data_IF_584695040768
#
_entry.id   IF_584695040768
#
_cell.length_a   1.000
_cell.length_b   1.000
_cell.length_c   1.000
_cell.angle_alpha   90.00
_cell.angle_beta   90.00
_cell.angle_gamma   90.00
#
_symmetry.space_group_name_H-M   'P 1'
#
loop_
_entity.id
_entity.type
_entity.pdbx_description
1 polymer ?
#
# COMPACT_ATOMS: atom_id res chain seq x y z
N UNK A 1 62.97 -5.96 -24.81
CA UNK A 1 61.84 -5.71 -25.87
C UNK A 1 60.61 -5.69 -24.86
N UNK A 2 60.60 -4.28 -24.82
CA UNK A 2 59.66 -3.47 -24.77
C UNK A 2 58.20 -3.53 -25.80
N UNK A 3 57.25 -4.10 -24.57
CA UNK A 3 55.62 -4.33 -25.44
C UNK A 3 55.01 -2.87 -25.24
N UNK A 4 55.07 -1.92 -25.55
CA UNK A 4 54.01 -1.05 -25.79
C UNK A 4 52.77 -1.49 -26.00
N UNK A 5 51.89 -0.92 -24.85
CA UNK A 5 50.73 -1.10 -24.86
C UNK A 5 50.48 0.23 -25.73
N UNK A 6 49.75 -0.66 -26.79
CA UNK A 6 48.87 0.54 -27.97
C UNK A 6 47.61 0.75 -27.25
N UNK A 7 46.82 2.12 -27.03
CA UNK A 7 45.90 2.69 -26.65
C UNK A 7 44.93 1.90 -27.87
N UNK A 8 44.07 1.71 -27.36
CA UNK A 8 43.16 1.10 -28.49
C UNK A 8 42.04 2.56 -28.61
N UNK A 9 42.46 3.44 -29.15
CA UNK A 9 41.60 4.93 -29.94
C UNK A 9 40.23 4.49 -30.65
N UNK A 10 39.02 4.20 -29.89
CA UNK A 10 38.25 4.10 -30.32
C UNK A 10 38.01 4.68 -31.79
N UNK A 11 37.52 4.23 -32.62
CA UNK A 11 37.48 4.58 -34.13
C UNK A 11 35.80 5.23 -34.23
N UNK A 12 35.77 6.87 -33.79
CA UNK A 12 34.68 7.30 -34.14
C UNK A 12 33.49 6.83 -35.60
N UNK A 13 32.44 6.62 -35.48
CA UNK A 13 31.79 5.95 -37.08
C UNK A 13 32.12 7.60 -37.33
N UNK A 14 31.45 7.21 -38.50
CA UNK A 14 31.14 8.36 -39.79
C UNK A 14 29.80 8.95 -39.37
N UNK A 15 29.04 7.89 -38.71
CA UNK A 15 27.69 8.79 -37.95
C UNK A 15 27.87 9.68 -37.00
N UNK A 16 28.61 9.07 -35.96
CA UNK A 16 28.77 9.81 -34.53
C UNK A 16 29.44 11.22 -35.28
N UNK A 17 30.09 11.83 -36.35
CA UNK A 17 30.94 12.23 -36.65
C UNK A 17 29.89 13.80 -37.50
N UNK A 18 28.98 12.87 -38.10
CA UNK A 18 27.63 13.69 -38.23
C UNK A 18 27.16 14.31 -37.60
N UNK A 19 26.50 13.19 -36.90
CA UNK A 19 25.66 13.82 -35.44
C UNK A 19 26.23 14.94 -34.36
N UNK A 20 27.65 14.53 -34.41
CA UNK A 20 28.14 15.84 -33.36
C UNK A 20 28.48 17.33 -34.79
N UNK A 21 28.34 17.44 -35.72
CA UNK A 21 28.56 18.28 -36.71
C UNK A 21 26.88 18.88 -36.49
N UNK A 22 25.92 18.26 -36.68
CA UNK A 22 24.39 18.41 -36.50
C UNK A 22 24.51 19.23 -35.18
N UNK A 23 24.58 18.90 -34.13
CA UNK A 23 24.37 19.04 -32.47
C UNK A 23 24.90 20.30 -32.72
N UNK A 24 25.89 20.84 -33.67
CA UNK A 24 27.28 22.22 -32.98
C UNK A 24 26.31 23.30 -34.60
N UNK A 25 25.63 22.46 -35.61
CA UNK A 25 25.20 23.64 -36.25
C UNK A 25 23.88 24.04 -35.83
N UNK A 26 22.70 23.53 -34.81
CA UNK A 26 21.96 23.82 -34.34
C UNK A 26 20.51 22.95 -34.81
N UNK A 27 21.42 21.99 -35.97
CA UNK A 27 20.33 20.93 -37.06
C UNK A 27 19.69 20.17 -35.99
N UNK A 28 18.65 20.57 -35.03
CA UNK A 28 18.27 19.00 -33.52
C UNK A 28 17.27 18.17 -34.16
N UNK A 29 16.66 18.41 -35.58
CA UNK A 29 15.50 17.62 -35.72
C UNK A 29 16.09 16.23 -36.76
N UNK A 30 17.70 16.77 -37.71
CA UNK A 30 18.33 15.68 -38.15
C UNK A 30 19.20 14.95 -37.53
N UNK A 31 19.82 15.86 -36.03
CA UNK A 31 20.71 15.34 -35.06
C UNK A 31 19.55 14.15 -34.43
N UNK A 32 18.09 14.13 -34.35
CA UNK A 32 17.44 13.55 -33.47
C UNK A 32 17.40 12.04 -34.65
N UNK A 33 16.73 12.69 -35.86
CA UNK A 33 16.92 11.50 -36.89
C UNK A 33 18.19 10.21 -36.98
N UNK A 34 19.63 10.83 -36.99
CA UNK A 34 20.63 10.39 -36.72
C UNK A 34 20.84 9.33 -35.56
N UNK A 35 20.53 9.60 -34.38
CA UNK A 35 20.23 9.07 -32.81
C UNK A 35 19.51 8.16 -33.55
N UNK A 36 17.87 8.19 -34.14
CA UNK A 36 17.29 6.90 -34.58
C UNK A 36 17.83 5.94 -34.95
N UNK A 37 18.88 6.16 -36.27
CA UNK A 37 19.29 5.44 -37.36
C UNK A 37 20.35 4.53 -36.02
N UNK A 38 21.28 5.04 -35.10
CA UNK A 38 22.23 4.64 -34.57
C UNK A 38 21.76 3.64 -33.09
N UNK A 39 20.59 4.01 -33.06
CA UNK A 39 19.59 3.09 -32.51
C UNK A 39 19.26 1.87 -33.18
N UNK A 40 19.03 1.60 -34.25
CA UNK A 40 18.80 0.08 -34.91
C UNK A 40 20.23 -0.33 -35.21
N UNK A 41 20.79 0.32 -35.86
CA UNK A 41 22.41 -0.38 -35.79
C UNK A 41 22.98 -1.12 -34.86
N UNK A 42 23.23 -0.36 -33.76
CA UNK A 42 23.85 -0.29 -32.86
C UNK A 42 23.01 -1.57 -31.91
N UNK A 43 22.01 -1.44 -31.83
CA UNK A 43 20.95 -2.78 -31.25
C UNK A 43 21.00 -4.00 -31.95
N UNK A 44 21.51 -3.69 -33.57
CA UNK A 44 21.90 -5.10 -34.05
C UNK A 44 22.88 -5.69 -34.36
N UNK A 45 24.21 -4.65 -33.60
CA UNK A 45 25.08 -4.98 -33.31
C UNK A 45 25.27 -5.49 -31.93
N UNK A 46 24.36 -5.65 -30.90
CA UNK A 46 24.47 -5.77 -29.62
C UNK A 46 25.30 -5.05 -28.88
N UNK A 47 25.47 -3.91 -28.90
CA UNK A 47 26.51 -2.59 -28.56
C UNK A 47 25.38 -1.72 -27.51
N UNK A 48 25.00 -2.78 -26.38
CA UNK A 48 23.96 -1.91 -26.01
C UNK A 48 24.35 -0.74 -25.00
N UNK A 49 25.94 -1.16 -24.06
CA UNK A 49 26.18 -0.01 -23.30
C UNK A 49 26.62 1.29 -24.06
N UNK A 50 27.22 1.06 -25.41
CA UNK A 50 27.86 2.24 -26.26
C UNK A 50 26.12 2.87 -26.38
N UNK A 51 25.30 2.24 -27.06
CA UNK A 51 23.98 2.86 -27.41
C UNK A 51 23.67 3.47 -26.01
N UNK A 52 23.20 2.80 -25.15
CA UNK A 52 22.56 3.03 -23.82
C UNK A 52 22.97 4.89 -23.54
N UNK A 53 24.25 4.99 -23.42
CA UNK A 53 25.39 6.14 -22.96
C UNK A 53 25.05 6.72 -24.39
N UNK A 54 24.76 6.69 -25.23
CA UNK A 54 24.65 7.84 -26.64
C UNK A 54 23.17 8.13 -26.70
N UNK A 55 22.10 7.30 -26.29
CA UNK A 55 20.92 7.75 -26.37
C UNK A 55 20.31 8.92 -24.75
N UNK A 56 20.82 8.11 -23.92
CA UNK A 56 21.28 9.37 -22.57
C UNK A 56 21.76 10.92 -22.84
N UNK A 57 23.03 10.25 -22.81
CA UNK A 57 23.44 11.67 -23.20
C UNK A 57 22.90 12.61 -24.40
N UNK A 58 22.26 11.95 -25.17
CA UNK A 58 21.51 12.36 -26.73
C UNK A 58 20.68 13.18 -26.04
N UNK A 59 19.75 12.77 -25.45
CA UNK A 59 17.93 13.09 -24.57
C UNK A 59 18.62 14.23 -23.79
N UNK A 60 19.43 14.02 -22.63
CA UNK A 60 20.03 15.44 -21.73
C UNK A 60 20.06 16.35 -23.00
N UNK A 61 21.35 15.88 -24.23
CA UNK A 61 21.79 17.41 -24.68
C UNK A 61 20.30 18.07 -25.41
N UNK A 62 19.37 17.40 -26.64
CA UNK A 62 18.51 17.91 -26.79
C UNK A 62 17.36 18.65 -25.67
N UNK A 63 17.83 18.36 -24.48
CA UNK A 63 17.04 19.06 -23.31
C UNK A 63 17.41 20.33 -22.89
N UNK A 64 18.85 20.54 -22.99
CA UNK A 64 19.72 21.71 -22.83
C UNK A 64 18.96 22.53 -23.44
N UNK A 65 18.69 22.18 -24.82
CA UNK A 65 18.23 23.24 -26.32
C UNK A 65 17.15 23.55 -26.19
N UNK A 66 16.19 23.09 -25.30
CA UNK A 66 14.90 23.35 -25.51
C UNK A 66 13.94 22.30 -26.94
N UNK A 67 14.26 21.11 -27.03
CA UNK A 67 13.55 20.14 -28.09
C UNK A 67 12.98 18.74 -27.64
N UNK A 68 12.30 19.96 -26.71
CA UNK A 68 11.55 18.29 -25.30
C UNK A 68 10.69 16.66 -26.25
N UNK A 69 10.70 17.19 -27.67
CA UNK A 69 9.93 16.05 -28.32
C UNK A 69 11.01 15.17 -29.13
N UNK A 70 12.02 15.62 -29.30
CA UNK A 70 13.08 14.84 -29.70
C UNK A 70 13.70 13.74 -28.77
N UNK A 71 13.88 14.65 -27.19
CA UNK A 71 14.41 14.20 -26.19
C UNK A 71 13.55 13.35 -25.11
N UNK A 72 12.19 13.19 -25.81
CA UNK A 72 11.40 11.68 -25.33
C UNK A 72 11.67 10.39 -25.96
N UNK A 73 11.68 11.45 -27.42
CA UNK A 73 11.56 9.95 -28.35
C UNK A 73 12.75 9.00 -28.11
N UNK A 74 14.39 10.12 -28.29
CA UNK A 74 15.19 9.19 -27.23
C UNK A 74 15.61 8.61 -25.89
N UNK A 75 14.42 9.15 -25.06
CA UNK A 75 14.41 8.35 -24.07
C UNK A 75 13.62 7.08 -23.81
N UNK A 76 12.71 7.28 -24.54
CA UNK A 76 12.23 5.91 -24.99
C UNK A 76 12.80 4.73 -25.76
N UNK A 77 13.65 5.22 -26.53
CA UNK A 77 14.34 4.62 -26.89
C UNK A 77 15.66 4.12 -26.28
N UNK A 78 16.16 4.48 -25.14
CA UNK A 78 16.90 4.63 -24.24
C UNK A 78 16.16 3.45 -23.10
N UNK A 79 15.20 3.53 -23.08
CA UNK A 79 14.60 2.70 -21.88
C UNK A 79 14.40 1.36 -23.07
N UNK A 80 13.79 1.49 -24.17
CA UNK A 80 13.76 0.16 -25.03
C UNK A 80 14.86 -0.52 -24.89
N UNK A 81 16.32 -0.35 -25.52
CA UNK A 81 17.38 -0.29 -25.23
C UNK A 81 18.02 -1.40 -24.02
N UNK A 82 17.32 -0.71 -23.03
CA UNK A 82 17.71 -1.57 -21.98
C UNK A 82 16.87 -2.91 -21.74
N UNK A 83 15.60 -2.66 -22.14
CA UNK A 83 15.12 -3.70 -21.86
C UNK A 83 15.59 -4.99 -22.86
N UNK A 84 15.80 -4.78 -24.35
CA UNK A 84 16.93 -5.48 -24.95
C UNK A 84 17.98 -6.53 -25.22
N UNK A 85 18.56 -5.14 -24.17
CA UNK A 85 20.05 -5.83 -23.91
C UNK A 85 19.82 -7.07 -22.70
N UNK A 86 19.25 -7.39 -21.91
CA UNK A 86 19.18 -8.18 -20.83
C UNK A 86 20.37 -8.17 -19.91
N UNK A 87 20.50 -6.61 -19.93
CA UNK A 87 21.54 -6.67 -18.98
C UNK A 87 21.09 -6.33 -17.55
N UNK A 88 22.13 -6.54 -16.70
CA UNK A 88 21.48 -6.37 -14.93
C UNK A 88 21.24 -5.15 -14.93
N UNK A 89 20.08 -4.80 -14.54
CA UNK A 89 19.94 -2.83 -14.01
C UNK A 89 20.90 -2.33 -12.86
N UNK A 90 21.60 -1.36 -13.09
CA UNK A 90 22.52 -1.21 -12.17
C UNK A 90 22.02 -0.03 -11.72
N UNK A 91 22.27 0.18 -10.58
CA UNK A 91 22.16 1.54 -9.40
C UNK A 91 22.53 3.00 -10.96
N UNK A 92 23.30 3.18 -11.13
CA UNK A 92 23.79 4.52 -11.95
C UNK A 92 22.66 4.08 -13.27
N UNK A 93 22.49 2.83 -13.84
CA UNK A 93 21.00 2.72 -15.22
C UNK A 93 20.04 3.42 -14.40
N UNK A 94 19.65 3.19 -13.31
CA UNK A 94 18.54 3.60 -12.55
C UNK A 94 18.34 5.20 -12.24
N UNK A 95 19.61 5.66 -11.84
CA UNK A 95 19.89 6.74 -11.28
C UNK A 95 19.37 7.87 -13.22
N UNK A 96 20.01 7.22 -14.43
CA UNK A 96 19.79 7.61 -15.76
C UNK A 96 17.96 8.21 -15.90
N UNK A 97 17.53 6.72 -15.47
CA UNK A 97 15.94 6.94 -15.35
C UNK A 97 15.58 8.33 -14.64
N UNK A 98 16.07 8.23 -13.64
CA UNK A 98 15.56 9.12 -12.31
C UNK A 98 15.50 10.41 -12.79
N UNK A 99 17.06 10.74 -13.68
CA UNK A 99 17.25 12.22 -14.09
C UNK A 99 16.33 12.38 -15.48
N UNK A 100 15.61 10.96 -16.35
CA UNK A 100 15.27 11.46 -17.53
C UNK A 100 13.92 11.55 -17.29
N UNK A 101 12.81 11.04 -16.18
CA UNK A 101 11.96 11.34 -15.00
C UNK A 101 11.93 12.07 -14.70
N UNK A 102 12.76 12.59 -14.05
CA UNK A 102 12.62 13.90 -13.08
C UNK A 102 12.36 15.06 -14.20
N UNK A 103 13.27 14.85 -15.49
CA UNK A 103 13.16 16.34 -16.33
C UNK A 103 11.81 16.20 -16.70
N UNK A 104 10.80 15.36 -17.03
CA UNK A 104 9.94 15.40 -17.99
C UNK A 104 8.98 15.74 -16.90
N UNK A 105 9.11 15.59 -15.48
CA UNK A 105 8.07 16.51 -14.58
C UNK A 105 8.32 17.64 -14.08
N UNK A 106 9.66 18.03 -14.68
CA UNK A 106 9.89 19.41 -14.14
C UNK A 106 10.02 20.78 -15.61
N UNK A 107 9.79 20.27 -16.70
CA UNK A 107 9.21 20.56 -17.81
C UNK A 107 7.47 21.52 -17.15
N UNK A 108 7.92 22.47 -17.35
CA UNK A 108 6.61 23.80 -17.58
C UNK A 108 5.57 23.14 -18.51
N UNK A 109 4.07 23.43 -17.68
CA UNK A 109 3.01 22.38 -18.12
C UNK A 109 2.38 23.25 -19.52
N UNK A 110 3.13 24.22 -19.70
CA UNK A 110 2.31 24.98 -21.08
C UNK A 110 3.13 24.55 -22.66
N UNK A 111 4.57 23.96 -21.69
CA UNK A 111 5.53 23.49 -23.27
C UNK A 111 5.07 22.45 -24.07
N UNK A 112 4.47 21.36 -23.16
CA UNK A 112 4.38 20.04 -23.40
C UNK A 112 2.29 20.10 -23.47
N UNK A 113 2.04 20.30 -24.69
CA UNK A 113 1.13 20.34 -24.40
C UNK A 113 0.21 18.94 -25.36
N UNK A 114 -0.03 18.02 -24.50
CA UNK A 114 -0.15 16.33 -24.86
C UNK A 114 1.05 15.89 -24.95
N UNK A 115 1.93 15.05 -23.83
CA UNK A 115 1.34 13.59 -23.67
C UNK A 115 1.62 13.32 -22.31
N UNK A 116 0.56 12.90 -21.32
CA UNK A 116 0.48 12.12 -20.17
C UNK A 116 0.58 10.82 -20.59
N UNK A 117 0.91 10.39 -21.96
CA UNK A 117 0.69 8.76 -22.65
C UNK A 117 2.39 8.53 -22.33
N UNK A 118 3.35 9.16 -22.75
CA UNK A 118 4.75 9.11 -22.82
C UNK A 118 5.28 8.94 -21.20
N UNK A 119 5.04 9.68 -20.70
CA UNK A 119 5.44 9.45 -19.14
C UNK A 119 5.13 8.45 -18.58
N UNK A 120 3.38 8.04 -18.38
CA UNK A 120 3.26 6.90 -18.18
C UNK A 120 3.67 5.40 -18.95
N UNK A 121 3.93 5.80 -20.02
CA UNK A 121 5.04 4.52 -21.07
C UNK A 121 6.45 4.41 -20.31
N UNK A 122 7.16 5.29 -20.01
CA UNK A 122 8.32 5.50 -19.49
C UNK A 122 8.24 4.90 -18.44
N UNK A 123 7.56 5.40 -17.03
CA UNK A 123 6.98 4.97 -15.74
C UNK A 123 6.69 3.49 -16.05
N UNK A 124 6.18 2.62 -16.54
CA UNK A 124 5.38 1.13 -16.97
C UNK A 124 7.02 0.53 -17.49
N UNK A 125 7.61 1.21 -18.54
CA UNK A 125 9.15 0.37 -18.50
C UNK A 125 9.96 0.56 -17.32
N UNK A 126 9.88 1.55 -16.71
CA UNK A 126 10.64 1.63 -15.66
C UNK A 126 10.51 0.04 -14.73
N UNK A 127 9.09 0.65 -14.06
CA UNK A 127 8.58 -0.88 -13.16
C UNK A 127 9.06 -2.24 -14.28
N UNK A 128 8.96 -2.61 -15.50
CA UNK A 128 9.40 -3.68 -16.33
C UNK A 128 10.72 -3.71 -15.89
N UNK A 129 11.87 -3.50 -15.78
CA UNK A 129 12.93 -2.85 -15.99
C UNK A 129 13.38 -3.86 -14.82
N UNK A 130 12.75 -3.08 -13.49
CA UNK A 130 12.82 -3.35 -12.08
C UNK A 130 12.51 -5.10 -12.16
N UNK A 131 11.33 -5.30 -12.28
CA UNK A 131 10.93 -7.10 -12.73
C UNK A 131 11.70 -7.25 -13.34
N UNK A 132 12.54 -7.42 -14.87
CA UNK A 132 13.23 -8.00 -15.73
C UNK A 132 14.26 -8.50 -14.90
N UNK A 133 15.05 -6.90 -14.36
CA UNK A 133 15.82 -7.59 -13.44
C UNK A 133 16.03 -8.17 -12.15
N UNK A 134 15.02 -8.62 -11.41
CA UNK A 134 14.52 -8.92 -10.17
C UNK A 134 15.48 -8.21 -8.91
N UNK A 135 15.43 -6.91 -9.64
CA UNK A 135 15.70 -6.27 -8.62
C UNK A 135 14.93 -6.32 -7.04
N UNK A 136 15.75 -6.37 -6.07
CA UNK A 136 15.05 -6.23 -4.65
C UNK A 136 14.03 -4.96 -4.37
N UNK A 137 13.20 -4.94 -3.67
CA UNK A 137 12.36 -3.65 -2.91
C UNK A 137 13.50 -3.46 -2.15
N UNK A 138 13.80 -1.84 -2.50
CA UNK A 138 14.65 -0.86 -1.34
C UNK A 138 14.04 0.31 -1.30
N UNK A 139 13.84 0.97 -0.30
CA UNK A 139 13.60 2.98 -0.08
C UNK A 139 13.99 3.26 -1.14
N UNK A 140 14.86 3.17 -1.94
CA UNK A 140 15.18 4.09 -3.03
C UNK A 140 14.42 4.20 -3.97
N UNK A 141 14.57 2.65 -4.57
CA UNK A 141 13.57 2.16 -5.89
C UNK A 141 11.84 2.32 -5.43
N UNK A 142 11.59 2.51 -4.28
CA UNK A 142 10.34 3.54 -3.84
C UNK A 142 10.35 4.81 -4.03
N UNK A 143 10.91 5.14 -3.65
CA UNK A 143 11.24 6.47 -3.47
C UNK A 143 10.96 7.22 -5.02
N UNK A 144 11.63 6.23 -5.74
CA UNK A 144 11.30 6.83 -7.32
C UNK A 144 10.14 6.57 -8.08
N UNK A 145 9.56 5.19 -7.71
CA UNK A 145 8.29 4.87 -7.97
C UNK A 145 6.93 5.47 -7.41
N UNK A 146 7.17 6.33 -6.37
CA UNK A 146 6.46 7.27 -5.27
C UNK A 146 6.63 8.43 -6.52
N UNK A 147 7.74 9.12 -6.39
CA UNK A 147 7.82 10.22 -7.43
C UNK A 147 7.19 10.17 -8.87
N UNK A 148 7.11 9.15 -9.33
CA UNK A 148 6.63 8.88 -10.84
C UNK A 148 5.45 8.63 -10.64
N UNK A 149 4.77 8.29 -9.46
CA UNK A 149 3.24 8.01 -9.52
C UNK A 149 2.20 9.20 -9.24
N UNK A 150 2.87 9.87 -8.29
CA UNK A 150 2.23 10.79 -7.85
C UNK A 150 2.33 12.05 -8.70
N UNK A 151 3.06 12.13 -9.81
CA UNK A 151 2.82 12.89 -10.89
C UNK A 151 2.13 12.82 -11.95
N UNK A 152 1.81 11.84 -11.86
CA UNK A 152 0.71 11.26 -13.11
C UNK A 152 -0.92 11.63 -12.29
N UNK A 153 -1.38 12.54 -12.98
CA UNK A 153 -2.82 12.93 -12.91
C UNK A 153 -3.87 11.47 -12.50
N UNK A 154 -4.63 11.32 -11.16
CA UNK A 154 -5.32 10.25 -11.15
C UNK A 154 -6.42 10.22 -11.96
N UNK A 155 -6.89 10.43 -13.25
CA UNK A 155 -7.50 10.12 -14.65
C UNK A 155 -6.63 10.50 -15.58
N UNK A 156 -6.38 9.59 -16.02
CA UNK A 156 -5.85 9.79 -17.20
C UNK A 156 -6.95 9.83 -18.52
N UNK A 157 -7.16 11.47 -19.28
CA UNK A 157 -8.28 11.17 -19.70
C UNK A 157 -8.21 10.85 -21.25
N UNK A 158 -7.51 10.17 -21.88
CA UNK A 158 -6.99 10.06 -23.16
C UNK A 158 -7.23 8.63 -23.78
N UNK A 159 -7.42 7.34 -22.34
CA UNK A 159 -7.01 5.80 -23.34
C UNK A 159 -8.33 5.23 -22.99
N UNK A 160 -9.12 5.90 -24.21
CA UNK A 160 -10.38 4.91 -24.62
C UNK A 160 -9.19 3.91 -26.02
N UNK A 161 -9.98 2.86 -25.66
CA UNK A 161 -9.46 1.62 -26.67
C UNK A 161 -9.71 2.16 -27.70
N UNK A 162 -9.66 1.71 -29.33
CA UNK A 162 -10.35 1.60 -30.49
C UNK A 162 -12.11 0.87 -30.52
N UNK A 163 -11.86 -0.03 -28.98
CA UNK A 163 -13.03 -0.53 -28.99
C UNK A 163 -14.12 0.27 -28.16
N UNK A 164 -13.97 2.03 -27.81
CA UNK A 164 -14.16 2.51 -26.58
C UNK A 164 -14.72 1.94 -25.10
N UNK A 165 -13.30 1.26 -25.09
CA UNK A 165 -13.35 0.66 -23.78
C UNK A 165 -11.93 1.16 -22.66
N UNK A 166 -12.51 2.34 -21.39
CA UNK A 166 -11.53 2.98 -20.55
C UNK A 166 -10.63 2.51 -19.97
N UNK A 167 -9.11 2.43 -20.54
CA UNK A 167 -7.89 2.07 -20.05
C UNK A 167 -7.72 2.62 -19.04
N UNK A 168 -7.29 2.32 -17.80
CA UNK A 168 -6.89 3.03 -15.83
C UNK A 168 -5.43 2.72 -16.19
N UNK A 169 -4.60 3.26 -17.22
CA UNK A 169 -2.91 3.11 -17.64
C UNK A 169 -2.07 3.32 -15.81
N UNK A 170 -2.68 4.22 -14.94
CA UNK A 170 -2.04 4.64 -13.79
C UNK A 170 -2.22 3.65 -13.14
N UNK A 171 -3.89 3.04 -12.39
CA UNK A 171 -3.52 1.39 -12.28
C UNK A 171 -3.11 0.53 -12.63
N UNK A 172 -3.34 0.54 -13.96
CA UNK A 172 -2.28 -1.10 -14.56
C UNK A 172 -0.43 -0.69 -14.21
N UNK A 173 -0.25 0.40 -14.31
CA UNK A 173 1.16 0.83 -13.80
C UNK A 173 1.26 -0.03 -12.29
N UNK A 174 0.11 0.63 -11.51
CA UNK A 174 0.65 0.53 -10.13
C UNK A 174 0.16 -1.32 -9.95
N UNK A 175 -0.55 -1.89 -11.08
CA UNK A 175 -0.76 -3.46 -11.09
C UNK A 175 0.61 -3.83 -11.37
N UNK A 176 0.99 -3.43 -12.20
CA UNK A 176 2.91 -3.65 -12.37
C UNK A 176 3.59 -3.47 -11.47
N UNK A 177 3.56 -2.66 -10.66
CA UNK A 177 4.69 -2.17 -9.59
C UNK A 177 3.96 -3.12 -8.52
N UNK A 178 2.93 -3.01 -8.46
CA UNK A 178 3.10 -4.75 -7.31
C UNK A 178 3.04 -5.55 -7.41
N UNK A 179 2.94 -6.31 -8.45
CA UNK A 179 3.36 -8.05 -9.17
C UNK A 179 5.04 -7.66 -9.11
N UNK A 180 6.05 -6.42 -9.25
CA UNK A 180 7.12 -6.69 -9.63
C UNK A 180 7.82 -6.54 -7.88
N UNK A 181 6.62 -6.29 -7.01
CA UNK A 181 7.61 -6.22 -5.71
C UNK A 181 7.10 -8.08 -4.99
N UNK A 182 6.12 -8.53 -5.59
CA UNK A 182 5.85 -9.79 -5.39
C UNK A 182 6.80 -10.76 -5.88
N UNK A 183 7.14 -10.30 -7.15
CA UNK A 183 8.46 -11.33 -7.58
C UNK A 183 9.40 -11.49 -7.15
N UNK A 184 10.04 -10.44 -6.34
CA UNK A 184 11.25 -10.12 -5.48
C UNK A 184 10.52 -10.21 -3.78
N UNK A 185 9.88 -10.76 -3.65
CA UNK A 185 9.47 -10.51 -1.92
C UNK A 185 10.27 -11.98 -1.48
N UNK A 186 10.84 -11.37 0.20
CA UNK A 186 11.48 -12.43 0.54
C UNK A 186 10.99 -13.31 1.44
N UNK A 187 9.80 -12.59 1.83
CA UNK A 187 8.84 -13.59 3.12
C UNK A 187 7.63 -14.00 2.01
N UNK A 188 6.88 -15.37 2.62
CA UNK A 188 5.56 -16.10 1.32
C UNK A 188 4.97 -15.21 1.59
N UNK A 189 4.21 -14.08 2.51
CA UNK A 189 3.29 -12.79 2.59
C UNK A 189 3.32 -11.88 1.25
N UNK A 190 4.85 -11.44 0.87
CA UNK A 190 5.40 -10.55 0.09
C UNK A 190 5.40 -10.57 -1.03
N UNK A 191 6.00 -12.53 -1.13
CA UNK A 191 5.21 -13.01 -2.72
C UNK A 191 4.15 -13.33 -2.89
N UNK A 192 3.03 -12.83 -1.82
CA UNK A 192 1.42 -13.14 -2.43
C UNK A 192 0.81 -11.91 -2.48
N UNK A 193 1.10 -10.91 -1.88
CA UNK A 193 0.98 -9.72 -1.35
C UNK A 193 1.35 -8.47 -1.94
N UNK A 194 2.97 -8.92 -2.39
CA UNK A 194 3.43 -7.74 -2.13
C UNK A 194 4.06 -6.79 -1.21
N UNK A 195 5.12 -5.95 -1.26
CA UNK A 195 6.06 -5.45 -0.09
C UNK A 195 5.32 -4.33 0.68
N UNK A 196 5.34 -4.32 1.96
CA UNK A 196 4.62 -3.57 2.81
C UNK A 196 4.90 -2.33 2.84
N UNK A 197 5.75 -1.77 2.54
CA UNK A 197 6.86 -0.39 2.11
C UNK A 197 5.97 0.02 1.13
N UNK A 198 6.00 -0.20 0.09
CA UNK A 198 5.16 -0.48 -1.04
C UNK A 198 3.94 0.06 -0.94
N UNK A 199 2.96 -0.68 -0.37
CA UNK A 199 1.90 -0.59 0.38
C UNK A 199 1.79 0.86 0.80
N UNK A 200 2.36 1.30 2.00
CA UNK A 200 2.74 2.21 2.98
C UNK A 200 2.73 3.56 2.18
N UNK A 201 3.57 3.27 1.10
CA UNK A 201 3.43 4.53 0.30
C UNK A 201 2.30 4.97 -0.59
N UNK A 202 1.99 3.90 -1.25
CA UNK A 202 0.61 4.30 -2.37
C UNK A 202 -0.79 4.33 -1.38
N UNK A 203 -0.21 3.81 -0.40
CA UNK A 203 -1.39 4.14 0.34
C UNK A 203 -2.03 5.77 0.89
N UNK A 204 -0.36 6.47 0.83
CA UNK A 204 -0.71 7.73 1.78
C UNK A 204 -0.48 8.67 0.10
N UNK A 205 -0.32 8.20 -0.50
CA UNK A 205 -0.66 8.97 -2.15
C UNK A 205 -2.98 9.08 -2.37
N UNK A 206 -3.08 7.60 -2.08
CA UNK A 206 -4.26 7.06 -2.41
C UNK A 206 -5.12 8.59 -1.46
N UNK A 207 -4.52 8.40 -0.32
CA UNK A 207 -4.79 8.90 0.65
C UNK A 207 -5.33 10.36 0.44
N UNK A 208 -3.69 10.89 0.46
CA UNK A 208 -3.98 12.27 -0.13
C UNK A 208 -4.82 12.78 -1.52
N UNK A 209 -5.24 11.99 -2.29
CA UNK A 209 -5.91 12.38 -3.05
C UNK A 209 -7.45 12.16 -2.94
N UNK A 210 -7.91 11.31 -2.02
CA UNK A 210 -9.15 11.83 -1.24
C UNK A 210 -9.51 10.27 -1.76
N UNK A 211 -9.02 9.35 -2.22
CA UNK A 211 -9.19 7.94 -2.50
C UNK A 211 -9.35 6.95 -1.02
N UNK A 212 -10.52 7.26 -0.48
CA UNK A 212 -10.18 6.68 1.37
C UNK A 212 -10.35 4.76 1.15
N UNK A 213 -11.31 4.34 -0.06
CA UNK A 213 -11.35 3.18 -0.06
C UNK A 213 -9.90 2.23 -0.69
N UNK A 214 -9.64 2.83 -1.38
CA UNK A 214 -8.22 2.56 -1.86
C UNK A 214 -7.31 2.49 -0.93
N UNK A 215 -7.04 3.55 -0.60
CA UNK A 215 -6.26 3.97 0.38
C UNK A 215 -6.37 3.07 1.47
N UNK A 216 -7.16 2.36 1.99
CA UNK A 216 -7.43 1.44 3.18
C UNK A 216 -7.04 0.10 2.83
N UNK A 217 -7.67 -0.42 1.68
CA UNK A 217 -7.12 -1.37 1.11
C UNK A 217 -5.51 -1.60 0.90
N UNK A 218 -4.23 -0.56 0.86
CA UNK A 218 -3.53 -0.85 0.77
C UNK A 218 -3.31 -0.48 2.12
N UNK A 219 -3.34 0.23 3.15
CA UNK A 219 -2.52 0.57 4.46
C UNK A 219 -3.03 -0.95 5.28
N UNK A 220 -3.97 -1.42 4.81
CA UNK A 220 -3.96 -3.11 5.79
C UNK A 220 -3.31 -4.01 5.39
N UNK A 221 -2.33 -3.82 4.50
CA UNK A 221 -1.63 -4.29 4.02
C UNK A 221 -0.19 -4.03 3.98
N UNK A 222 0.06 -2.55 4.81
CA UNK A 222 1.33 -2.47 5.15
C UNK A 222 2.10 -2.41 6.74
N UNK A 223 2.89 -2.02 7.13
CA UNK A 223 3.24 -2.32 8.11
C UNK A 223 3.98 -0.82 8.97
N UNK A 224 2.75 -0.26 8.62
CA UNK A 224 3.03 1.47 9.04
C UNK A 224 1.75 1.58 9.74
N UNK A 225 1.88 1.46 11.21
CA UNK A 225 1.05 1.27 12.35
C UNK A 225 0.43 2.80 12.40
N UNK A 226 1.29 4.01 12.18
CA UNK A 226 1.12 4.91 12.38
C UNK A 226 0.25 6.24 11.62
N UNK A 227 0.73 5.67 10.37
CA UNK A 227 -0.13 6.50 9.37
C UNK A 227 -1.33 5.88 9.06
N UNK A 228 -1.75 4.48 9.07
CA UNK A 228 -2.48 3.85 9.30
C UNK A 228 -3.73 4.21 10.51
N UNK A 229 -3.02 4.73 11.62
CA UNK A 229 -4.15 4.96 12.30
C UNK A 229 -4.59 6.47 12.31
N UNK A 230 -3.41 7.32 12.12
CA UNK A 230 -3.81 8.91 11.29
C UNK A 230 -4.97 9.20 9.98
N UNK A 231 -4.97 7.73 8.86
CA UNK A 231 -6.06 7.96 8.12
C UNK A 231 -6.88 7.20 8.66
N UNK A 232 -7.43 6.64 9.83
CA UNK A 232 -8.24 5.89 10.07
C UNK A 232 -9.29 7.12 10.67
N UNK A 233 -8.65 8.06 11.40
CA UNK A 233 -8.96 8.97 11.93
C UNK A 233 -9.47 10.34 11.11
N UNK A 234 -8.33 10.37 9.83
CA UNK A 234 -9.08 11.68 8.81
C UNK A 234 -10.39 10.80 8.10
N UNK A 235 -10.41 9.31 8.40
CA UNK A 235 -11.55 8.88 7.20
C UNK A 235 -12.80 8.60 7.94
N UNK A 236 -12.36 8.32 9.66
CA UNK A 236 -13.96 8.62 10.23
C UNK A 236 -14.29 10.14 10.01
N UNK A 237 -13.20 11.02 10.46
CA UNK A 237 -13.77 12.42 10.54
C UNK A 237 -14.75 12.90 9.36
N UNK A 238 -14.13 12.49 8.29
CA UNK A 238 -14.78 13.21 6.61
C UNK A 238 -15.88 12.10 6.06
N UNK A 239 -15.86 10.98 6.69
CA UNK A 239 -16.55 9.92 5.90
C UNK A 239 -17.53 9.21 6.77
N UNK A 240 -17.28 9.25 8.25
CA UNK A 240 -18.26 8.29 8.95
C UNK A 240 -19.28 9.30 9.94
N UNK A 241 -19.98 8.63 10.87
CA UNK A 241 -20.89 9.26 11.64
C UNK A 241 -20.03 9.33 13.04
N UNK A 242 -20.55 10.15 13.99
CA UNK A 242 -19.33 10.59 15.38
C UNK A 242 -19.84 9.21 16.12
N UNK A 243 -20.62 8.62 16.14
CA UNK A 243 -21.38 7.21 16.72
C UNK A 243 -20.34 6.20 16.26
N UNK A 244 -19.68 6.48 15.21
CA UNK A 244 -18.94 5.09 14.33
C UNK A 244 -17.60 5.34 14.63
N UNK A 245 -16.92 6.35 15.81
CA UNK A 245 -15.85 6.23 16.16
C UNK A 245 -14.62 4.77 16.49
N UNK A 246 -15.48 4.02 16.88
CA UNK A 246 -14.95 2.72 17.74
C UNK A 246 -15.18 1.63 16.52
N UNK A 247 -16.01 1.75 15.64
CA UNK A 247 -16.19 1.04 14.53
C UNK A 247 -15.46 1.19 13.40
N UNK A 248 -14.51 1.91 13.00
CA UNK A 248 -13.77 1.88 12.48
C UNK A 248 -12.32 1.73 12.54
N UNK A 249 -11.71 1.44 13.98
CA UNK A 249 -10.76 0.91 14.58
C UNK A 249 -10.68 -0.97 14.67
N UNK A 250 -11.90 -0.89 15.22
CA UNK A 250 -12.84 -2.15 15.94
C UNK A 250 -12.69 -3.33 14.19
N UNK A 251 -12.83 -2.83 13.23
CA UNK A 251 -13.13 -2.97 12.23
C UNK A 251 -11.24 -3.52 11.42
N UNK A 252 -10.88 -2.27 11.36
CA UNK A 252 -9.20 -2.21 11.24
C UNK A 252 -8.50 -3.45 11.82
N UNK A 253 -8.50 -3.52 13.02
CA UNK A 253 -7.46 -4.03 14.11
C UNK A 253 -8.40 -5.84 13.98
N UNK A 254 -9.31 -6.03 13.66
CA UNK A 254 -9.61 -7.14 13.16
C UNK A 254 -9.78 -7.60 12.20
N UNK A 255 -9.82 -6.92 11.29
CA UNK A 255 -9.13 -7.40 9.70
C UNK A 255 -7.37 -7.49 9.48
N UNK A 256 -6.83 -6.67 10.34
CA UNK A 256 -5.46 -7.16 10.51
C UNK A 256 -4.53 -8.02 11.26
N UNK A 257 -5.69 -8.80 12.54
CA UNK A 257 -5.42 -9.85 13.43
C UNK A 257 -5.74 -11.18 12.39
N UNK A 258 -7.16 -10.66 10.76
CA UNK A 258 -7.02 -11.85 10.78
C UNK A 258 -6.17 -11.94 9.00
N UNK A 259 -4.99 -11.07 9.48
CA UNK A 259 -3.80 -10.87 8.56
C UNK A 259 -2.58 -12.26 9.20
N UNK A 260 -2.47 -12.32 10.71
CA UNK A 260 -1.41 -12.96 11.12
C UNK A 260 -0.13 -11.93 11.80
N UNK A 261 -1.13 -10.46 12.28
CA UNK A 261 -0.01 -9.23 12.23
C UNK A 261 -1.00 -8.83 14.05
N UNK A 262 -0.71 -9.76 14.69
CA UNK A 262 -1.36 -9.25 16.45
C UNK A 262 -0.58 -8.28 16.48
N UNK A 263 0.86 -8.03 16.83
CA UNK A 263 1.41 -6.37 17.24
C UNK A 263 1.36 -5.56 16.31
N UNK A 264 0.83 -5.58 15.22
CA UNK A 264 0.57 -4.22 14.47
C UNK A 264 -1.24 -3.92 14.75
N UNK A 265 -1.59 -5.35 15.15
CA UNK A 265 -3.28 -4.58 15.25
C UNK A 265 -3.14 -4.06 16.84
N UNK A 266 -2.56 -3.91 17.74
CA UNK A 266 -2.45 -4.13 19.57
C UNK A 266 -1.66 -2.34 19.25
N UNK A 267 -0.87 -2.38 18.30
CA UNK A 267 -0.10 -0.51 18.38
C UNK A 267 -0.86 0.18 17.06
N UNK A 268 -1.74 -0.78 16.18
CA UNK A 268 -3.03 0.64 15.30
C UNK A 268 -3.98 0.44 16.56
N UNK A 269 -4.21 0.10 17.13
CA UNK A 269 -5.57 0.29 18.25
C UNK A 269 -5.03 0.78 19.31
N UNK A 270 -4.13 1.23 20.15
CA UNK A 270 -3.23 1.93 20.71
C UNK A 270 -3.03 3.38 20.05
N UNK A 271 -2.40 3.57 18.98
CA UNK A 271 -2.05 5.12 18.54
C UNK A 271 -3.62 5.44 18.08
N UNK A 272 -4.52 4.68 17.95
CA UNK A 272 -5.88 5.04 17.13
C UNK A 272 -6.61 6.01 18.20
N UNK A 273 -6.78 5.24 19.53
CA UNK A 273 -7.50 5.44 20.74
C UNK A 273 -6.58 6.85 21.29
N UNK A 274 -5.40 6.94 21.46
CA UNK A 274 -4.48 8.32 21.82
C UNK A 274 -4.99 9.21 21.05
N UNK A 275 -4.32 9.13 19.83
CA UNK A 275 -4.42 9.88 19.05
C UNK A 275 -6.43 10.80 18.58
N UNK A 276 -7.11 9.92 18.57
CA UNK A 276 -8.36 10.42 18.28
C UNK A 276 -9.18 11.13 18.79
N UNK A 277 -9.47 12.24 18.65
CA UNK A 277 -9.79 13.78 19.57
C UNK A 277 -10.84 13.80 20.42
N UNK A 278 -11.68 12.74 20.28
CA UNK A 278 -13.27 12.57 21.05
C UNK A 278 -13.18 10.79 21.51
N UNK A 279 -11.70 10.31 21.34
CA UNK A 279 -11.69 8.98 22.64
C UNK A 279 -10.54 9.43 23.76
N UNK A 280 -9.38 9.43 23.07
CA UNK A 280 -8.42 10.11 24.39
C UNK A 280 -8.01 8.90 25.45
N UNK A 281 -6.51 8.67 25.55
CA UNK A 281 -6.44 8.32 26.60
C UNK A 281 -5.96 7.14 26.22
N UNK A 282 -5.57 5.96 27.43
CA UNK A 282 -5.22 4.89 27.56
C UNK A 282 -6.67 3.55 28.29
N UNK A 283 -6.23 2.26 27.79
CA UNK A 283 -7.63 1.39 27.83
C UNK A 283 -7.52 1.57 29.72
N UNK A 284 -8.07 1.45 30.50
CA UNK A 284 -10.11 0.94 30.20
C UNK A 284 -10.67 2.32 29.07
N UNK A 285 -11.03 1.54 27.87
CA UNK A 285 -12.01 3.00 27.58
C UNK A 285 -13.64 3.12 27.89
N UNK A 286 -14.02 4.15 27.44
CA UNK A 286 -15.59 4.38 27.98
C UNK A 286 -16.37 3.83 27.10
N UNK A 287 -16.02 3.14 26.00
CA UNK A 287 -16.44 2.99 24.54
C UNK A 287 -16.25 1.15 24.81
N UNK A 288 -17.59 0.22 25.32
CA UNK A 288 -17.37 -0.71 25.50
C UNK A 288 -16.77 -1.87 24.34
N UNK A 289 -17.13 -1.24 23.10
CA UNK A 289 -16.43 -1.98 21.59
C UNK A 289 -14.83 -1.74 21.78
N UNK A 290 -14.94 -0.82 22.45
CA UNK A 290 -13.09 -0.79 22.33
C UNK A 290 -12.40 -1.71 23.16
N UNK A 291 -12.91 -1.93 24.28
CA UNK A 291 -12.57 -2.45 25.43
C UNK A 291 -12.88 -3.66 24.86
N UNK A 292 -13.94 -4.09 24.34
CA UNK A 292 -13.40 -5.58 23.81
C UNK A 292 -12.08 -6.13 22.45
N UNK A 293 -12.24 -5.11 21.61
CA UNK A 293 -10.78 -4.93 20.85
C UNK A 293 -9.54 -5.06 21.50
N UNK A 294 -9.35 -4.23 22.92
CA UNK A 294 -8.25 -4.47 23.46
C UNK A 294 -7.93 -5.63 23.74
N UNK A 295 -8.84 -6.10 24.64
CA UNK A 295 -9.11 -7.33 25.30
C UNK A 295 -8.38 -8.17 24.29
N UNK A 296 -9.35 -8.16 23.23
CA UNK A 296 -9.51 -9.66 22.26
C UNK A 296 -7.50 -9.51 21.72
N UNK A 297 -7.10 -8.39 21.54
CA UNK A 297 -5.57 -7.98 21.23
C UNK A 297 -4.73 -8.81 22.36
N UNK A 298 -5.18 -8.62 23.51
CA UNK A 298 -4.33 -9.23 24.59
C UNK A 298 -4.60 -10.78 24.66
N UNK A 299 -6.12 -11.12 24.75
CA UNK A 299 -6.22 -12.92 24.53
C UNK A 299 -5.69 -13.71 23.45
N UNK A 300 -5.05 -13.17 22.18
CA UNK A 300 -4.31 -13.07 21.23
C UNK A 300 -3.11 -13.58 21.56
N UNK A 301 -2.29 -12.89 22.32
CA UNK A 301 -1.02 -13.03 23.20
C UNK A 301 -0.98 -14.59 23.70
N UNK A 302 -2.41 -14.51 24.89
CA UNK A 302 -2.40 -15.94 25.44
C UNK A 302 -2.66 -16.74 24.72
N UNK A 303 -3.24 -16.96 23.64
CA UNK A 303 -3.40 -17.94 23.23
C UNK A 303 -4.74 -19.28 24.29
N UNK A 304 -5.01 -18.64 24.55
CA UNK A 304 -6.74 -19.29 25.41
C UNK A 304 -7.68 -19.08 24.86
N UNK A 305 -8.43 -19.65 24.60
CA UNK A 305 -9.51 -20.18 23.71
C UNK A 305 -10.59 -19.71 24.73
N UNK A 306 -10.44 -20.23 25.92
CA UNK A 306 -11.77 -20.02 26.87
C UNK A 306 -11.81 -18.74 26.59
N UNK A 307 -10.68 -17.41 27.43
CA UNK A 307 -11.02 -15.91 27.60
C UNK A 307 -11.78 -15.28 26.23
N UNK A 308 -10.94 -16.20 24.67
CA UNK A 308 -11.84 -15.56 23.86
C UNK A 308 -13.09 -15.99 23.60
N UNK A 309 -13.66 -16.91 24.25
CA UNK A 309 -15.47 -17.47 24.00
C UNK A 309 -15.82 -16.53 25.32
N UNK A 310 -15.41 -16.51 26.43
CA UNK A 310 -16.15 -15.58 27.68
C UNK A 310 -16.05 -14.02 27.04
N UNK A 311 -15.13 -13.61 26.24
CA UNK A 311 -14.91 -12.63 25.87
C UNK A 311 -16.17 -12.12 24.28
N UNK A 312 -16.34 -12.89 23.31
CA UNK A 312 -16.77 -12.73 22.45
C UNK A 312 -18.58 -12.78 22.63
N UNK A 313 -19.04 -13.79 23.94
CA UNK A 313 -19.90 -13.60 24.44
C UNK A 313 -20.61 -12.88 25.40
N UNK A 314 -19.31 -12.11 26.24
CA UNK A 314 -19.87 -11.10 27.17
C UNK A 314 -20.10 -9.50 26.35
N UNK A 315 -19.43 -9.25 25.23
CA UNK A 315 -19.85 -8.41 24.24
C UNK A 315 -20.47 -8.42 22.89
N UNK A 316 -21.33 -9.47 23.06
CA UNK A 316 -22.13 -10.08 22.00
C UNK A 316 -23.05 -8.82 21.40
N UNK A 317 -23.74 -7.81 22.62
CA UNK A 317 -24.42 -6.81 21.76
C UNK A 317 -23.44 -5.48 21.01
N UNK A 318 -22.58 -5.39 21.27
CA UNK A 318 -21.17 -4.70 20.93
C UNK A 318 -20.98 -4.80 19.64
N UNK A 319 -20.71 -6.71 19.15
CA UNK A 319 -20.55 -7.10 17.69
C UNK A 319 -21.91 -7.17 16.98
N UNK A 320 -22.87 -6.76 17.36
CA UNK A 320 -24.26 -7.29 16.74
C UNK A 320 -24.29 -5.78 15.60
N UNK A 321 -23.19 -4.56 16.05
CA UNK A 321 -23.48 -3.50 15.32
C UNK A 321 -22.94 -3.78 14.14
N UNK A 322 -21.77 -4.58 13.58
CA UNK A 322 -21.24 -4.64 12.53
C UNK A 322 -21.42 -6.59 12.69
N UNK A 323 -22.21 -7.02 11.06
CA UNK A 323 -22.41 -8.14 11.15
C UNK A 323 -20.89 -9.08 10.70
N UNK A 324 -20.30 -7.86 9.84
CA UNK A 324 -18.89 -8.28 9.30
C UNK A 324 -17.96 -9.29 10.24
N UNK A 325 -18.37 -8.64 11.99
CA UNK A 325 -17.16 -9.08 12.67
C UNK A 325 -17.26 -10.20 13.60
N UNK A 326 -18.16 -11.42 12.90
CA UNK A 326 -18.47 -12.39 13.09
C UNK A 326 -17.63 -13.38 12.33
N UNK A 327 -17.30 -13.20 10.75
CA UNK A 327 -16.75 -13.11 9.62
C UNK A 327 -15.61 -13.61 10.37
N UNK A 328 -14.62 -12.27 10.87
CA UNK A 328 -14.01 -12.01 11.18
C UNK A 328 -13.04 -12.96 12.77
N UNK A 329 -14.01 -13.04 14.22
CA UNK A 329 -14.13 -13.59 14.66
C UNK A 329 -14.06 -15.20 14.39
N UNK A 330 -14.76 -15.98 13.50
CA UNK A 330 -14.61 -17.04 13.08
C UNK A 330 -12.89 -16.88 12.50
N UNK A 331 -13.02 -16.50 11.72
CA UNK A 331 -11.40 -16.81 11.41
C UNK A 331 -10.40 -16.44 12.18
N UNK A 332 -10.32 -15.85 13.08
CA UNK A 332 -9.10 -15.10 13.99
C UNK A 332 -9.08 -16.28 15.48
N UNK A 333 -10.80 -16.81 15.68
CA UNK A 333 -10.56 -18.12 16.46
C UNK A 333 -10.06 -19.53 16.02
N UNK A 334 -10.08 -19.75 14.55
CA UNK A 334 -9.35 -20.54 13.69
C UNK A 334 -7.98 -20.32 13.56
N UNK A 335 -7.23 -19.32 13.04
CA UNK A 335 -6.08 -18.81 13.05
C UNK A 335 -5.22 -18.77 14.30
N UNK A 336 -5.46 -18.58 15.62
CA UNK A 336 -5.33 -18.28 17.00
C UNK A 336 -5.13 -19.13 18.31
N UNK A 337 -6.48 -19.98 17.91
CA UNK A 337 -6.82 -21.10 19.02
C UNK A 337 -7.40 -21.84 18.46
N UNK A 338 -7.04 -22.50 17.13
CA UNK A 338 -7.48 -23.46 16.45
C UNK A 338 -8.63 -24.01 16.19
N UNK A 339 -9.84 -23.02 16.49
CA UNK A 339 -11.61 -23.51 16.30
C UNK A 339 -11.41 -23.98 15.04
N UNK A 340 -12.71 -24.75 15.07
CA UNK A 340 -12.73 -25.36 13.44
C UNK A 340 -13.45 -24.76 12.74
N UNK A 341 -13.41 -24.91 11.80
CA UNK A 341 -14.13 -24.01 10.18
C UNK A 341 -15.80 -23.77 10.76
N UNK A 342 -16.43 -22.66 10.99
CA UNK A 342 -17.75 -22.31 11.25
C UNK A 342 -18.66 -23.02 10.00
N UNK A 343 -19.72 -23.70 10.58
CA UNK A 343 -20.43 -24.13 9.61
C UNK A 343 -20.99 -23.14 8.78
N UNK A 344 -21.18 -23.47 7.62
CA UNK A 344 -21.74 -22.67 6.87
C UNK A 344 -23.12 -22.01 6.83
N UNK A 345 -23.24 -20.61 7.15
CA UNK A 345 -24.44 -20.14 7.80
C UNK A 345 -24.67 -19.48 6.74
N UNK A 346 -25.93 -19.47 6.35
CA UNK A 346 -26.45 -18.87 4.64
C UNK A 346 -26.68 -17.31 4.44
N UNK A 347 -26.32 -16.94 5.42
CA UNK A 347 -26.25 -15.19 5.12
C UNK A 347 -24.69 -14.60 4.48
N UNK A 348 -23.88 -15.54 3.78
CA UNK A 348 -22.99 -15.07 3.13
C UNK A 348 -22.69 -14.79 2.04
N UNK A 349 -24.21 -14.37 1.22
CA UNK A 349 -23.66 -14.18 -0.32
C UNK A 349 -23.99 -12.53 -0.88
N UNK A 350 -23.45 -11.74 0.10
CA UNK A 350 -23.12 -10.55 -0.23
C UNK A 350 -21.30 -10.30 0.61
N UNK A 351 -21.64 -10.72 2.02
CA UNK A 351 -20.35 -10.80 2.76
C UNK A 351 -19.39 -11.65 2.52
N UNK A 352 -19.58 -12.64 1.90
CA UNK A 352 -18.65 -13.60 1.54
C UNK A 352 -18.29 -12.91 0.11
N UNK A 353 -18.71 -12.05 -0.38
CA UNK A 353 -17.44 -11.33 -1.53
C UNK A 353 -16.84 -9.98 -0.82
N UNK A 354 -16.87 -9.53 0.09
CA UNK A 354 -16.23 -8.17 1.06
C UNK A 354 -14.78 -9.58 1.53
N UNK A 355 -15.29 -10.37 1.76
CA UNK A 355 -14.33 -12.03 2.59
C UNK A 355 -13.55 -12.40 1.30
N UNK A 356 -14.67 -12.74 0.41
CA UNK A 356 -13.55 -13.13 -1.02
C UNK A 356 -12.45 -11.63 -1.47
N UNK A 357 -12.61 -11.00 -1.05
CA UNK A 357 -12.13 -9.53 -1.72
C UNK A 357 -10.94 -9.27 -0.67
N UNK A 358 -11.58 -9.90 0.83
CA UNK A 358 -10.14 -9.69 1.68
C UNK A 358 -9.72 -11.33 1.45
N UNK A 359 -10.27 -12.56 0.95
CA UNK A 359 -9.89 -13.50 0.45
C UNK A 359 -8.74 -14.11 -0.88
N UNK A 360 -9.28 -13.34 -1.52
CA UNK A 360 -8.37 -12.54 -2.74
C UNK A 360 -6.98 -11.81 -2.72
N UNK A 361 -7.06 -10.81 -1.45
CA UNK A 361 -6.21 -10.08 -0.55
C UNK A 361 -5.39 -11.15 0.03
N UNK A 362 -5.87 -12.23 0.76
CA UNK A 362 -5.27 -12.70 1.42
C UNK A 362 -5.13 -14.58 1.43
N UNK A 363 -4.91 -14.77 -0.14
CA UNK A 363 -4.33 -15.59 -1.05
C UNK A 363 -5.26 -17.09 -1.00
N UNK A 364 -6.32 -17.24 -0.24
CA UNK A 364 -7.28 -18.60 -0.40
C UNK A 364 -7.55 -18.99 -1.88
N UNK A 365 -7.00 -19.41 -2.25
CA UNK A 365 -7.46 -19.82 -4.27
C UNK A 365 -8.37 -21.23 -3.63
N UNK A 366 -9.56 -21.17 -3.88
CA UNK A 366 -10.48 -22.47 -3.66
C UNK A 366 -9.82 -23.82 -5.09
N UNK A 367 -8.76 -24.71 -4.73
CA UNK A 367 -8.71 -25.47 -5.44
C UNK A 367 -7.54 -26.54 -4.94
N UNK A 368 -7.57 -27.53 -4.13
CA UNK A 368 -6.32 -28.15 -3.68
C UNK A 368 -6.89 -29.49 -2.79
N UNK A 369 -6.20 -30.34 -2.95
CA UNK A 369 -7.36 -31.16 -1.52
C UNK A 369 -6.10 -30.83 -0.52
N UNK A 370 -7.33 -30.69 0.81
CA UNK A 370 -6.57 -30.91 2.24
C UNK A 370 -5.47 -31.78 2.30
N UNK A 371 -4.54 -31.04 2.46
CA UNK A 371 -2.97 -31.60 3.52
C UNK A 371 -3.09 -30.89 4.71
N UNK A 372 -2.87 -31.77 5.89
CA UNK A 372 -3.23 -31.58 7.13
C UNK A 372 -2.15 -30.13 7.62
N UNK A 373 -2.96 -29.66 8.35
CA UNK A 373 -2.43 -28.40 9.24
C UNK A 373 -1.58 -28.14 9.94
N UNK A 374 -0.42 -28.78 10.22
CA UNK A 374 0.71 -29.32 11.25
C UNK A 374 2.09 -28.75 10.89
N UNK A 375 2.35 -28.18 10.12
CA UNK A 375 3.37 -27.10 9.34
C UNK A 375 3.39 -25.94 10.47
N UNK A 376 3.88 -25.78 11.25
CA UNK A 376 4.08 -24.71 11.55
C UNK A 376 4.66 -23.20 10.96
N UNK A 377 3.64 -22.99 10.43
CA UNK A 377 3.77 -21.62 8.84
C UNK A 377 5.39 -20.38 9.62
N UNK A 378 6.30 -21.15 8.98
CA UNK A 378 7.70 -20.66 9.21
C UNK A 378 7.57 -19.01 8.85
N UNK A 379 7.04 -18.48 8.45
CA UNK A 379 6.52 -17.44 8.02
C UNK A 379 5.57 -16.11 9.05
N UNK A 380 5.02 -16.47 9.89
CA UNK A 380 4.19 -15.99 10.65
C UNK A 380 4.48 -15.09 11.67
N UNK A 381 4.68 -13.54 11.37
CA UNK A 381 5.21 -12.08 11.73
C UNK A 381 4.40 -12.40 13.23
N UNK A 382 3.79 -12.90 13.83
CA UNK A 382 3.62 -13.57 15.81
C UNK A 382 4.26 -14.32 16.17
N UNK A 383 5.91 -13.56 16.49
CA UNK A 383 6.82 -14.17 17.07
C UNK A 383 6.33 -13.06 18.07
N UNK A 384 6.01 -13.99 19.51
CA UNK A 384 5.54 -13.18 20.58
C UNK A 384 7.15 -13.71 21.53
N UNK A 385 8.40 -13.04 21.00
CA UNK A 385 9.40 -13.73 21.77
C UNK A 385 9.12 -13.39 23.80
N UNK A 386 10.16 -14.58 24.49
CA UNK A 386 9.87 -14.69 25.63
C UNK A 386 10.46 -13.25 26.83
N UNK A 387 10.55 -12.37 26.29
CA UNK A 387 11.02 -11.34 27.15
C UNK A 387 9.68 -10.30 27.31
N UNK A 388 8.62 -10.37 26.76
CA UNK A 388 7.60 -9.67 27.01
C UNK A 388 6.05 -9.87 26.84
N UNK A 389 5.64 -11.44 27.08
CA UNK A 389 4.54 -12.08 26.40
C UNK A 389 3.62 -11.66 28.40
N UNK A 390 2.60 -11.38 27.93
CA UNK A 390 1.55 -10.89 28.55
C UNK A 390 1.01 -12.53 29.37
N UNK A 391 1.30 -12.67 30.68
CA UNK A 391 1.03 -13.55 31.41
C UNK A 391 -0.97 -13.60 31.83
N UNK A 392 -1.09 -14.69 32.22
CA UNK A 392 -2.60 -14.95 32.92
C UNK A 392 -3.06 -13.66 34.10
N UNK A 393 -1.97 -13.77 34.87
CA UNK A 393 -2.21 -12.81 35.64
C UNK A 393 -2.59 -11.10 35.45
N UNK A 394 -1.78 -11.24 34.68
CA UNK A 394 -1.83 -9.36 33.60
C UNK A 394 -3.37 -9.11 33.00
N UNK A 395 -3.49 -10.57 32.53
CA UNK A 395 -5.03 -10.23 31.45
C UNK A 395 -5.87 -10.47 32.07
N UNK A 396 -6.01 -11.14 33.47
CA UNK A 396 -7.09 -10.91 34.77
C UNK A 396 -7.56 -9.40 35.11
N UNK A 397 -6.25 -9.00 35.47
CA UNK A 397 -5.50 -7.66 35.88
C UNK A 397 -6.77 -5.95 34.75
N UNK A 398 -6.07 -6.64 33.50
CA UNK A 398 -7.03 -5.64 32.29
C UNK A 398 -8.31 -6.19 32.32
N UNK A 399 -9.06 -7.25 32.27
CA UNK A 399 -10.12 -7.92 32.47
C UNK A 399 -10.58 -6.70 33.56
N UNK A 400 -10.23 -7.14 34.37
CA UNK A 400 -10.84 -6.50 35.90
C UNK A 400 -11.04 -5.08 35.90
N UNK A 401 -10.08 -4.30 35.42
CA UNK A 401 -10.02 -3.02 34.70
C UNK A 401 -10.87 -2.08 34.19
N UNK A 402 -11.56 -3.01 33.06
CA UNK A 402 -12.80 -2.55 32.42
C UNK A 402 -13.80 -2.86 33.29
N UNK A 403 -14.32 -3.56 34.32
CA UNK A 403 -15.39 -3.39 34.96
C UNK A 403 -15.33 -2.30 36.19
N UNK A 404 -14.44 -2.16 36.23
CA UNK A 404 -13.91 -1.39 37.43
C UNK A 404 -14.79 0.29 37.47
N UNK A 405 -14.21 0.38 35.53
CA UNK A 405 -15.15 1.83 34.95
C UNK A 405 -16.21 1.56 34.67
N UNK A 406 -16.93 0.36 34.36
CA UNK A 406 -18.61 0.05 33.72
C UNK A 406 -19.61 0.42 34.98
N UNK A 407 -20.68 1.58 34.72
CA UNK A 407 -21.19 1.95 35.83
C UNK A 407 -22.73 1.14 35.56
N UNK A 408 -22.53 0.00 35.38
CA UNK A 408 -23.43 -0.60 35.33
C UNK A 408 -23.29 -2.15 36.18
N UNK A 409 -23.74 -2.18 37.72
CA UNK A 409 -24.49 -3.28 38.29
C UNK A 409 -24.14 -3.30 39.67
N UNK A 410 -24.47 -1.92 40.54
CA UNK A 410 -25.14 -2.08 41.91
C UNK A 410 -26.38 -1.26 42.18
N UNK A 411 -26.95 -1.99 42.03
CA UNK A 411 -28.57 -1.51 42.05
C UNK A 411 -30.02 -2.49 41.73
N UNK A 412 -29.51 -3.25 43.16
CA UNK A 412 -30.71 -4.21 43.44
C UNK A 412 -30.41 -4.56 44.86
N UNK A 413 -30.94 -3.54 46.14
CA UNK A 413 -31.70 -3.62 47.15
C UNK A 413 -32.56 -2.40 47.62
N UNK A 414 -33.57 -2.23 47.50
CA UNK A 414 -34.83 -1.88 48.30
C UNK A 414 -35.18 -1.22 47.98
N UNK A 415 -36.95 -0.62 47.91
CA UNK A 415 -37.18 0.51 47.86
C UNK A 415 -37.34 1.47 49.39
N UNK A 416 -37.65 2.48 49.15
CA UNK A 416 -38.17 3.63 50.27
C UNK A 416 -38.77 4.69 49.88
N UNK A 417 -39.93 4.37 49.91
CA UNK A 417 -41.08 5.44 49.58
C UNK A 417 -40.81 7.16 50.24
N UNK A 418 -41.32 7.69 49.81
CA UNK A 418 -41.38 9.07 50.23
C UNK A 418 -41.43 10.05 48.89
N UNK A 419 -42.82 10.83 48.97
CA UNK A 419 -43.20 12.31 48.53
C UNK A 419 -41.99 13.40 47.89
N UNK A 420 -42.87 13.88 47.01
CA UNK A 420 -43.67 14.94 47.19
C UNK A 420 -43.34 16.00 45.79
N UNK A 421 -44.82 16.41 45.32
CA UNK A 421 -44.69 17.27 44.43
C UNK A 421 -43.77 18.81 44.26
N UNK A 422 -43.04 18.94 43.42
CA UNK A 422 -43.34 20.63 42.86
C UNK A 422 -43.44 20.49 41.33
N UNK A 423 -44.29 21.09 40.86
CA UNK A 423 -44.29 21.52 39.67
C UNK A 423 -43.18 22.79 39.37
N UNK A 424 -42.78 23.38 37.67
CA UNK A 424 -42.35 24.34 37.67
C UNK A 424 -42.26 24.30 35.88
N UNK A 425 -43.44 25.24 35.62
CA UNK A 425 -43.01 25.54 33.80
C UNK A 425 -41.74 26.22 33.30
N UNK A 426 -41.68 26.27 32.43
CA UNK A 426 -40.49 27.37 31.29
C UNK A 426 -40.16 26.43 29.93
N UNK A 427 -41.05 26.18 28.87
CA UNK A 427 -41.44 27.07 27.45
C UNK A 427 -40.01 27.49 26.95
N UNK A 428 -40.69 26.78 25.73
CA UNK A 428 -40.21 27.40 24.30
C UNK A 428 -38.76 27.82 23.82
N UNK A 429 -38.56 27.77 22.68
CA UNK A 429 -37.85 28.13 21.16
C UNK A 429 -36.03 28.83 21.55
N UNK A 430 -35.80 27.83 20.79
CA UNK A 430 -34.29 28.54 19.89
C UNK A 430 -34.47 28.22 18.62
N UNK A 431 -33.79 28.73 17.36
CA UNK A 431 -34.52 28.19 16.10
C UNK A 431 -32.85 27.81 15.69
N UNK A 432 -32.92 27.08 14.32
CA UNK A 432 -32.04 26.84 13.29
C UNK A 432 -31.59 28.27 12.52
N UNK A 433 -30.76 28.04 12.12
CA UNK A 433 -30.02 28.61 11.05
C UNK A 433 -28.27 27.61 11.02
#
# INVERSE_FOLDING_TARGET
>A
KAIVCADKTVQVSRLEKKLADRLESGDYYEAHQIYRTLYYRMSAQGKWQQLQDLLYNGAIKLLDVNEPTSAVDLAELFVESLQQSNMPVSSATLDRFEQVIQWLFDMDKEVLVNEPTSAVDLAELFVESLQQSNMPVSSATLDRFEQLFTRLPPVLEKDTTVDGNRVDRRNELLSRALKWTMSVGEKKRYREKGHPDFHARVAKILWHEGNYVAARNHFILSDDAEKFASFLIDFQQRCGFKSEKDLFIAQATLQVLCTRRAKMASVLLQLYCEKHPQIGGEAPYELPLLNFIWLLTLCVQLKKVIYFSILVEKYQKCLERDPSYRVYLDKIGQLYFGLPPAQKSSCGGLLGSILKGISCLLGNSAGGPSRSSDAADEDSDDDFGDGGALDEDGYITAASSVNATSPVAQADSKPAAGASNVASTFDDSMDLD
#
